data_IF_671036661286
#
_entry.id   IF_671036661286
#
_cell.length_a   1.000
_cell.length_b   1.000
_cell.length_c   1.000
_cell.angle_alpha   90.00
_cell.angle_beta   90.00
_cell.angle_gamma   90.00
#
_symmetry.space_group_name_H-M   'P 1'
#
loop_
_entity.id
_entity.type
_entity.pdbx_description
1 polymer ?
#
# COMPACT_ATOMS: atom_id res chain seq x y z
N UNK A 1 11.46 -4.49 18.15
CA UNK A 1 10.18 -3.41 17.51
C UNK A 1 9.69 -4.70 16.39
N UNK A 2 9.69 -5.49 16.69
CA UNK A 2 7.80 -5.47 16.63
C UNK A 2 6.95 -5.24 16.40
N UNK A 3 5.93 -5.94 15.48
CA UNK A 3 5.26 -5.54 14.21
C UNK A 3 3.85 -5.06 14.48
N UNK A 4 3.60 -3.40 14.03
CA UNK A 4 2.60 -3.01 14.29
C UNK A 4 1.65 -3.26 13.40
N UNK A 5 0.09 -2.59 13.72
CA UNK A 5 -1.26 -2.90 12.95
C UNK A 5 -1.49 -1.69 13.36
N UNK A 6 -1.65 -0.92 11.72
CA UNK A 6 -2.87 0.33 11.99
C UNK A 6 -3.97 0.01 10.64
N UNK A 7 -4.57 1.22 10.91
CA UNK A 7 -5.91 1.52 9.39
C UNK A 7 -5.08 2.20 8.52
N UNK A 8 -5.16 1.73 7.60
CA UNK A 8 -4.89 2.16 6.56
C UNK A 8 -5.59 2.64 5.33
N UNK A 9 -5.57 4.39 5.00
CA UNK A 9 -6.26 4.43 3.45
C UNK A 9 -5.64 4.16 2.75
N UNK A 10 -6.39 3.62 1.64
CA UNK A 10 -5.80 3.05 0.30
C UNK A 10 -6.64 3.69 -0.81
N UNK A 11 -5.66 4.59 -1.40
CA UNK A 11 -6.65 5.41 -2.53
C UNK A 11 -6.56 3.81 -3.75
N UNK A 12 -8.29 3.95 -3.85
CA UNK A 12 -8.36 2.81 -4.87
C UNK A 12 -9.24 1.98 -3.88
N UNK A 13 -9.33 1.81 -2.95
CA UNK A 13 -9.95 0.99 -1.46
C UNK A 13 -10.74 1.63 -1.03
N UNK A 14 -11.67 2.76 -1.03
CA UNK A 14 -12.82 3.74 -0.26
C UNK A 14 -13.51 2.44 0.75
N UNK A 15 -13.35 2.74 1.87
CA UNK A 15 -14.08 2.51 2.89
C UNK A 15 -14.59 1.49 3.60
N UNK A 16 -14.37 1.11 4.97
CA UNK A 16 -13.65 1.19 5.65
C UNK A 16 -12.69 0.83 5.41
N UNK A 17 -11.18 1.98 6.26
CA UNK A 17 -9.75 1.46 6.44
C UNK A 17 -9.51 0.01 6.25
N UNK A 18 -8.33 -0.11 5.54
CA UNK A 18 -8.05 -1.36 5.51
C UNK A 18 -7.25 -1.92 6.36
N UNK A 19 -6.87 -2.84 7.18
CA UNK A 19 -6.01 -3.06 8.22
C UNK A 19 -4.76 -3.43 7.63
N UNK A 20 -3.82 -2.88 7.72
CA UNK A 20 -2.29 -3.32 7.04
C UNK A 20 -1.10 -3.37 8.09
N UNK A 21 -0.34 -4.24 8.62
CA UNK A 21 0.35 -5.27 9.24
C UNK A 21 1.89 -4.75 9.06
N UNK A 22 2.63 -4.16 9.46
CA UNK A 22 3.96 -3.81 9.22
C UNK A 22 5.01 -4.56 10.31
N UNK A 23 6.33 -5.69 9.64
CA UNK A 23 6.58 -6.82 10.09
C UNK A 23 7.88 -6.01 9.64
N UNK A 24 8.94 -5.13 10.44
CA UNK A 24 10.57 -4.54 10.26
C UNK A 24 10.35 -4.17 9.09
N UNK A 25 9.11 -3.02 8.71
CA UNK A 25 9.58 -2.38 7.24
C UNK A 25 10.79 -1.05 7.75
N UNK A 26 11.30 -1.46 6.53
CA UNK A 26 12.45 -0.21 6.08
C UNK A 26 11.83 1.24 5.23
N UNK A 27 11.41 2.17 5.99
CA UNK A 27 10.76 3.36 5.30
C UNK A 27 11.68 3.68 3.86
N UNK A 28 10.40 4.13 2.77
CA UNK A 28 10.87 4.36 1.82
C UNK A 28 11.03 5.68 1.89
N UNK A 29 12.60 6.07 1.71
CA UNK A 29 13.31 7.33 1.69
C UNK A 29 12.91 8.07 -0.06
N UNK A 30 12.92 7.59 -0.97
CA UNK A 30 12.57 8.38 -2.03
C UNK A 30 11.19 7.79 -2.79
N UNK A 31 10.17 8.28 -3.27
CA UNK A 31 9.65 7.76 -4.60
C UNK A 31 9.83 8.76 -6.02
N UNK A 32 10.04 7.95 -6.99
CA UNK A 32 10.46 8.69 -8.33
C UNK A 32 9.18 9.16 -8.69
N UNK A 33 9.33 10.31 -9.41
CA UNK A 33 8.22 10.83 -10.31
C UNK A 33 7.35 10.20 -11.15
N UNK A 34 7.31 9.09 -11.41
CA UNK A 34 6.53 8.34 -11.79
C UNK A 34 5.28 7.31 -11.13
N UNK A 35 5.83 7.60 -9.76
CA UNK A 35 5.40 6.48 -8.74
C UNK A 35 4.10 7.70 -7.94
N UNK A 36 2.67 6.76 -8.41
CA UNK A 36 1.65 7.11 -7.41
C UNK A 36 1.83 6.20 -6.17
N UNK A 37 1.29 7.70 -5.23
CA UNK A 37 1.29 7.15 -3.45
C UNK A 37 0.02 6.97 -3.50
N UNK A 38 -0.43 5.24 -3.51
CA UNK A 38 -1.67 4.80 -3.27
C UNK A 38 -2.01 4.81 -1.58
N UNK A 39 -1.13 4.75 -0.57
CA UNK A 39 -1.47 4.89 0.62
C UNK A 39 0.18 5.12 1.50
N UNK A 40 -0.45 6.03 2.49
CA UNK A 40 0.94 6.49 3.42
C UNK A 40 0.49 6.65 4.69
N UNK A 41 1.28 6.21 5.68
CA UNK A 41 1.00 6.78 7.16
C UNK A 41 1.86 8.06 7.86
N UNK A 42 1.40 8.58 8.66
CA UNK A 42 2.07 9.86 9.01
C UNK A 42 2.46 9.37 10.61
N UNK A 43 4.23 9.28 10.65
CA UNK A 43 4.72 8.98 11.93
C UNK A 43 4.60 10.26 12.67
N UNK A 44 5.04 9.39 14.50
CA UNK A 44 4.67 10.39 15.45
C UNK A 44 5.71 12.03 15.49
N UNK A 45 6.30 12.16 14.39
CA UNK A 45 6.78 13.51 13.95
C UNK A 45 6.26 14.19 12.72
N UNK A 46 5.05 13.71 12.51
CA UNK A 46 4.54 13.88 11.51
C UNK A 46 4.66 14.31 10.16
N UNK A 47 5.61 13.07 10.27
CA UNK A 47 6.14 13.06 8.55
C UNK A 47 5.07 11.71 8.09
N UNK A 48 5.03 12.06 6.31
CA UNK A 48 4.45 11.41 5.57
C UNK A 48 5.29 10.51 4.84
N UNK A 49 5.03 8.78 5.19
CA UNK A 49 5.50 7.83 4.92
C UNK A 49 5.06 6.64 3.88
N UNK A 50 5.24 7.09 2.49
CA UNK A 50 4.28 6.02 1.46
C UNK A 50 4.37 4.79 1.84
N UNK A 51 3.21 3.92 2.43
CA UNK A 51 3.61 2.45 2.22
C UNK A 51 2.50 1.60 1.41
N UNK A 52 1.98 1.96 0.79
CA UNK A 52 1.74 1.34 -0.89
C UNK A 52 2.01 2.22 -1.85
N UNK A 53 2.60 2.33 -3.19
CA UNK A 53 3.11 3.03 -4.32
C UNK A 53 2.92 1.93 -5.40
N UNK A 54 2.61 2.47 -6.38
CA UNK A 54 1.97 2.15 -8.18
C UNK A 54 2.73 3.12 -9.14
N UNK A 55 3.52 2.30 -9.86
CA UNK A 55 4.56 2.44 -10.76
C UNK A 55 3.84 1.53 -12.25
N UNK A 56 3.14 2.12 -13.37
CA UNK A 56 2.50 1.23 -13.87
C UNK A 56 1.90 0.34 -13.56
N UNK A 57 2.12 -1.11 -14.46
CA UNK A 57 1.42 -2.16 -13.77
C UNK A 57 2.81 -2.88 -12.75
N UNK A 58 2.84 -2.13 -11.75
CA UNK A 58 3.95 -2.36 -10.47
C UNK A 58 3.36 -1.96 -9.31
N UNK A 59 2.87 -2.82 -8.04
CA UNK A 59 2.35 -2.60 -7.23
C UNK A 59 3.59 -2.98 -5.90
N UNK A 60 3.73 -2.25 -5.29
CA UNK A 60 4.75 -1.96 -4.13
C UNK A 60 4.32 -1.84 -2.75
N UNK A 61 4.17 -2.94 -1.37
CA UNK A 61 3.67 -2.66 -0.42
C UNK A 61 4.43 -2.76 0.80
N UNK A 62 4.66 -1.88 1.69
CA UNK A 62 5.79 -2.13 2.80
C UNK A 62 4.79 -2.72 3.90
N UNK A 63 3.92 -3.43 4.12
CA UNK A 63 2.67 -4.13 4.71
C UNK A 63 2.86 -5.14 4.13
N UNK A 64 2.21 -6.05 4.91
CA UNK A 64 1.75 -7.56 4.93
C UNK A 64 0.72 -7.80 4.87
N UNK A 65 -0.69 -7.13 3.76
CA UNK A 65 -2.03 -7.68 3.74
C UNK A 65 -2.49 -8.84 3.61
N UNK A 66 -1.72 -9.79 3.44
CA UNK A 66 -1.83 -11.63 3.88
C UNK A 66 -2.33 -11.69 4.80
N UNK A 67 -1.78 -11.12 6.12
CA UNK A 67 -1.65 -11.11 7.13
C UNK A 67 -3.04 -11.05 7.87
N UNK A 68 -3.86 -9.97 7.73
CA UNK A 68 -4.79 -9.02 8.17
C UNK A 68 -6.16 -9.96 7.59
N UNK A 69 -6.12 -10.69 6.64
CA UNK A 69 -7.21 -11.71 5.99
C UNK A 69 -7.82 -10.67 5.05
N UNK A 70 -7.62 -8.91 4.58
CA UNK A 70 -8.01 -8.49 4.13
C UNK A 70 -7.73 -8.38 2.24
N UNK A 71 -9.04 -9.38 1.59
CA UNK A 71 -8.58 -9.57 0.49
C UNK A 71 -8.67 -8.35 -0.53
N UNK A 72 -9.21 -7.06 -0.14
CA UNK A 72 -9.43 -6.05 -0.77
C UNK A 72 -8.30 -5.26 -1.81
N UNK A 73 -6.70 -5.64 -0.92
CA UNK A 73 -5.52 -4.98 -1.61
C UNK A 73 -4.89 -5.93 -2.76
N UNK A 74 -5.17 -7.52 -2.40
CA UNK A 74 -4.83 -8.49 -3.36
C UNK A 74 -5.92 -8.06 -4.85
N UNK A 75 -7.67 -8.13 -4.30
CA UNK A 75 -8.34 -7.46 -5.33
C UNK A 75 -7.92 -6.44 -6.27
N UNK A 76 -7.57 -5.23 -5.58
CA UNK A 76 -7.23 -4.07 -6.33
C UNK A 76 -6.07 -4.48 -7.30
N UNK A 77 -5.16 -5.31 -6.61
CA UNK A 77 -4.21 -5.94 -7.63
C UNK A 77 -4.45 -6.72 -8.98
N UNK A 78 -5.43 -7.29 -8.73
CA UNK A 78 -6.11 -8.27 -9.71
C UNK A 78 -7.16 -7.59 -10.77
N UNK A 79 -7.80 -6.81 -10.51
CA UNK A 79 -8.54 -5.83 -11.32
C UNK A 79 -7.76 -4.57 -11.71
N UNK A 80 -7.15 -3.85 -11.08
CA UNK A 80 -6.13 -2.86 -11.41
C UNK A 80 -4.99 -2.87 -12.21
N UNK A 81 -3.96 -3.87 -11.50
CA UNK A 81 -2.68 -4.48 -11.90
C UNK A 81 -2.96 -4.86 -13.26
N UNK A 82 -3.69 -5.91 -12.98
CA UNK A 82 -3.44 -7.53 -14.01
C UNK A 82 -4.68 -7.20 -14.86
N UNK A 83 -6.06 -6.41 -15.08
CA UNK A 83 -6.66 -5.90 -15.90
C UNK A 83 -5.72 -4.96 -16.96
N UNK A 84 -5.17 -3.96 -16.44
CA UNK A 84 -4.80 -3.20 -17.65
C UNK A 84 -3.92 -3.77 -18.72
N UNK A 85 -3.06 -4.65 -17.80
CA UNK A 85 -1.89 -5.75 -19.19
C UNK A 85 -3.09 -6.61 -19.79
N UNK A 86 -4.34 -6.77 -20.12
CA UNK A 86 -4.94 -7.43 -20.95
C UNK A 86 -5.50 -6.30 -21.62
N UNK A 87 -5.42 -5.11 -21.47
CA UNK A 87 -6.60 -4.17 -22.17
C UNK A 87 -4.92 -3.38 -23.31
N UNK A 88 -3.93 -3.67 -22.69
CA UNK A 88 -2.77 -2.88 -23.55
C UNK A 88 -2.36 -3.92 -24.85
#
# INVERSE_FOLDING_TARGET
MDSFETDLKFKGITEPSIKAVFIRAPWVESTGADVEVLAQITDEKGVAHPVAVRQANLLATSFHPELTGDNRVHKYFVEQICSELVRG
#
